data_IF_887466027130
#
_entry.id   IF_887466027130
#
_cell.length_a   1.000
_cell.length_b   1.000
_cell.length_c   1.000
_cell.angle_alpha   90.00
_cell.angle_beta   90.00
_cell.angle_gamma   90.00
#
_symmetry.space_group_name_H-M   'P 1'
#
loop_
_entity.id
_entity.type
_entity.pdbx_description
1 polymer ?
2 non-polymer ?
3 non-polymer ?
4 non-polymer ?
5 non-polymer ?
6 water ?
#
# COMPACT_ATOMS: atom_id res chain seq x y z
N UNK A 1 -19.76 3.36 8.96
CA UNK A 1 -20.52 3.03 7.72
C UNK A 1 -20.21 1.65 7.17
N UNK A 2 -20.89 1.28 6.09
CA UNK A 2 -20.71 -0.03 5.46
C UNK A 2 -19.46 -0.11 4.58
N UNK A 3 -19.05 1.01 4.00
CA UNK A 3 -17.90 1.01 3.12
C UNK A 3 -16.75 1.72 3.81
N UNK A 4 -15.75 0.95 4.24
CA UNK A 4 -14.60 1.47 4.95
C UNK A 4 -13.30 1.33 4.14
N UNK A 5 -12.58 2.43 3.99
CA UNK A 5 -11.33 2.40 3.26
C UNK A 5 -10.17 2.41 4.25
N UNK A 6 -9.20 1.52 4.05
CA UNK A 6 -8.02 1.45 4.90
C UNK A 6 -6.85 1.77 3.98
N UNK A 7 -6.14 2.87 4.23
CA UNK A 7 -5.02 3.23 3.38
C UNK A 7 -3.84 3.81 4.16
N UNK A 8 -2.68 3.84 3.51
CA UNK A 8 -1.48 4.36 4.15
C UNK A 8 -1.35 5.87 4.08
N UNK A 9 -1.23 6.51 5.24
CA UNK A 9 -1.12 7.95 5.31
C UNK A 9 0.30 8.46 5.11
N UNK A 10 1.29 7.57 5.07
CA UNK A 10 2.67 8.00 4.93
C UNK A 10 3.35 7.53 3.65
N UNK A 11 4.38 6.70 3.79
CA UNK A 11 5.07 6.20 2.60
C UNK A 11 4.95 4.68 2.54
N UNK A 12 3.82 4.15 3.00
CA UNK A 12 3.61 2.72 2.94
C UNK A 12 4.12 1.97 4.16
N UNK A 13 3.84 0.67 4.19
CA UNK A 13 4.28 -0.19 5.29
C UNK A 13 3.87 0.34 6.66
N UNK A 14 2.69 0.97 6.71
CA UNK A 14 2.21 1.51 7.96
C UNK A 14 1.54 0.41 8.78
N UNK A 15 1.18 -0.69 8.10
CA UNK A 15 0.53 -1.80 8.76
C UNK A 15 -0.87 -2.05 8.23
N UNK A 16 -1.07 -1.77 6.94
CA UNK A 16 -2.36 -1.95 6.30
C UNK A 16 -2.83 -3.41 6.35
N UNK A 17 -1.94 -4.33 6.02
CA UNK A 17 -2.28 -5.75 6.04
C UNK A 17 -2.88 -6.22 7.34
N UNK A 18 -2.24 -5.89 8.46
CA UNK A 18 -2.76 -6.31 9.75
C UNK A 18 -4.14 -5.76 10.02
N UNK A 19 -4.28 -4.44 9.96
CA UNK A 19 -5.54 -3.79 10.25
C UNK A 19 -6.69 -4.23 9.34
N UNK A 20 -6.37 -4.56 8.10
CA UNK A 20 -7.42 -5.01 7.19
C UNK A 20 -7.86 -6.40 7.66
N UNK A 21 -6.89 -7.28 7.90
CA UNK A 21 -7.20 -8.62 8.39
C UNK A 21 -7.94 -8.54 9.71
N UNK A 22 -7.58 -7.56 10.54
CA UNK A 22 -8.22 -7.38 11.83
C UNK A 22 -9.68 -6.98 11.70
N UNK A 23 -9.94 -5.92 10.93
CA UNK A 23 -11.28 -5.39 10.76
C UNK A 23 -12.25 -6.14 9.83
N UNK A 24 -11.75 -7.02 8.98
CA UNK A 24 -12.62 -7.74 8.05
C UNK A 24 -13.45 -8.85 8.69
N UNK A 25 -13.28 -9.05 9.99
CA UNK A 25 -14.03 -10.07 10.69
C UNK A 25 -15.52 -9.86 10.44
N UNK A 26 -15.91 -8.59 10.26
CA UNK A 26 -17.30 -8.24 10.04
C UNK A 26 -17.61 -7.93 8.57
N UNK A 27 -16.58 -7.96 7.73
CA UNK A 27 -16.75 -7.65 6.31
C UNK A 27 -17.25 -8.80 5.44
N UNK A 28 -17.94 -8.43 4.36
CA UNK A 28 -18.45 -9.38 3.39
C UNK A 28 -17.44 -9.42 2.24
N UNK A 29 -16.87 -8.25 1.94
CA UNK A 29 -15.89 -8.11 0.88
C UNK A 29 -14.68 -7.27 1.28
N UNK A 30 -13.53 -7.59 0.68
CA UNK A 30 -12.28 -6.86 0.87
C UNK A 30 -11.86 -6.57 -0.57
N UNK A 31 -11.48 -5.34 -0.86
CA UNK A 31 -11.11 -4.95 -2.21
C UNK A 31 -9.83 -4.16 -2.38
N UNK A 32 -8.90 -4.68 -3.19
CA UNK A 32 -7.65 -3.96 -3.49
C UNK A 32 -8.06 -3.13 -4.71
N UNK A 33 -7.65 -1.85 -4.75
CA UNK A 33 -8.04 -0.97 -5.85
C UNK A 33 -6.93 -0.29 -6.66
N UNK A 34 -5.68 -0.50 -6.28
CA UNK A 34 -4.56 0.09 -6.99
C UNK A 34 -3.29 -0.67 -6.65
N UNK A 35 -2.25 -0.44 -7.44
CA UNK A 35 -0.99 -1.11 -7.21
C UNK A 35 -1.01 -2.52 -7.77
N UNK A 36 0.00 -3.30 -7.39
CA UNK A 36 0.11 -4.68 -7.83
C UNK A 36 0.80 -5.50 -6.76
N UNK A 37 1.77 -6.32 -7.16
CA UNK A 37 2.47 -7.14 -6.17
C UNK A 37 3.70 -6.42 -5.60
N UNK A 38 3.77 -5.11 -5.81
CA UNK A 38 4.86 -4.31 -5.27
C UNK A 38 4.58 -4.18 -3.76
N UNK A 39 3.30 -4.29 -3.41
CA UNK A 39 2.89 -4.19 -2.02
C UNK A 39 3.34 -5.43 -1.24
N UNK A 40 3.48 -5.27 0.07
CA UNK A 40 3.88 -6.36 0.93
C UNK A 40 3.16 -6.17 2.24
N UNK A 41 2.09 -6.92 2.44
CA UNK A 41 1.28 -6.81 3.65
C UNK A 41 1.44 -8.01 4.56
N UNK A 42 1.93 -7.76 5.78
CA UNK A 42 2.18 -8.82 6.74
C UNK A 42 1.10 -9.03 7.79
N UNK A 43 0.56 -10.25 7.82
CA UNK A 43 -0.47 -10.62 8.79
C UNK A 43 0.13 -11.65 9.74
N UNK A 44 -0.22 -11.53 11.01
CA UNK A 44 0.25 -12.46 12.02
C UNK A 44 -0.92 -12.91 12.88
N UNK A 45 -1.26 -14.19 12.79
CA UNK A 45 -2.35 -14.77 13.55
C UNK A 45 -1.80 -15.85 14.46
N UNK A 46 -1.99 -15.64 15.77
CA UNK A 46 -1.51 -16.55 16.79
C UNK A 46 -0.05 -16.90 16.48
N UNK A 47 0.72 -15.88 16.12
CA UNK A 47 2.13 -16.07 15.83
C UNK A 47 2.49 -16.54 14.43
N UNK A 48 1.51 -16.99 13.66
CA UNK A 48 1.77 -17.46 12.31
C UNK A 48 1.74 -16.27 11.34
N UNK A 49 2.83 -16.14 10.58
CA UNK A 49 3.00 -15.06 9.63
C UNK A 49 2.57 -15.35 8.18
N UNK A 50 2.02 -14.33 7.53
CA UNK A 50 1.60 -14.45 6.14
C UNK A 50 1.89 -13.12 5.46
N UNK A 51 2.60 -13.18 4.34
CA UNK A 51 2.91 -11.98 3.58
C UNK A 51 2.19 -12.05 2.25
N UNK A 52 1.27 -11.12 2.04
CA UNK A 52 0.51 -11.05 0.81
C UNK A 52 1.12 -9.96 -0.04
N UNK A 53 0.88 -10.03 -1.34
CA UNK A 53 1.41 -9.01 -2.22
C UNK A 53 0.27 -8.55 -3.11
N UNK A 54 -0.22 -9.45 -3.95
CA UNK A 54 -1.31 -9.14 -4.86
C UNK A 54 -2.65 -9.52 -4.25
N UNK A 55 -2.65 -10.62 -3.48
CA UNK A 55 -3.85 -11.13 -2.85
C UNK A 55 -4.27 -10.25 -1.69
N UNK A 56 -5.54 -9.81 -1.68
CA UNK A 56 -6.09 -8.96 -0.62
C UNK A 56 -5.93 -9.59 0.77
N UNK A 57 -5.83 -8.75 1.78
CA UNK A 57 -5.64 -9.20 3.15
C UNK A 57 -6.85 -9.77 3.87
N UNK A 58 -7.90 -10.12 3.14
CA UNK A 58 -9.07 -10.71 3.76
C UNK A 58 -9.13 -12.18 3.38
N UNK A 59 -8.13 -12.60 2.63
CA UNK A 59 -8.05 -13.97 2.13
C UNK A 59 -8.00 -15.05 3.22
N UNK A 60 -7.54 -14.70 4.41
CA UNK A 60 -7.46 -15.65 5.51
C UNK A 60 -8.80 -15.90 6.23
N UNK A 61 -9.82 -15.14 5.86
CA UNK A 61 -11.13 -15.30 6.48
C UNK A 61 -12.06 -15.92 5.44
N UNK A 62 -12.72 -17.02 5.81
CA UNK A 62 -13.57 -17.70 4.84
C UNK A 62 -14.91 -17.01 4.60
N UNK A 63 -15.32 -16.17 5.54
CA UNK A 63 -16.58 -15.45 5.40
C UNK A 63 -16.41 -14.26 4.46
N UNK A 64 -15.16 -13.98 4.10
CA UNK A 64 -14.86 -12.85 3.24
C UNK A 64 -14.56 -13.21 1.79
N UNK A 65 -15.08 -12.41 0.88
CA UNK A 65 -14.80 -12.61 -0.54
C UNK A 65 -13.79 -11.52 -0.92
N UNK A 66 -12.55 -11.94 -1.15
CA UNK A 66 -11.48 -11.01 -1.54
C UNK A 66 -11.66 -10.67 -3.02
N UNK A 67 -11.37 -9.42 -3.37
CA UNK A 67 -11.54 -8.95 -4.73
C UNK A 67 -10.40 -8.05 -5.21
N UNK A 68 -9.84 -8.39 -6.36
CA UNK A 68 -8.78 -7.60 -6.97
C UNK A 68 -9.49 -6.73 -8.01
N UNK A 69 -9.65 -5.45 -7.67
CA UNK A 69 -10.36 -4.51 -8.55
C UNK A 69 -9.60 -4.07 -9.78
N UNK A 70 -10.32 -3.47 -10.71
CA UNK A 70 -9.74 -3.00 -11.98
C UNK A 70 -8.55 -2.05 -11.84
N UNK A 71 -8.48 -1.30 -10.74
CA UNK A 71 -7.37 -0.38 -10.55
C UNK A 71 -6.04 -1.08 -10.34
N UNK A 72 -6.10 -2.37 -10.06
CA UNK A 72 -4.90 -3.18 -9.81
C UNK A 72 -4.21 -3.69 -11.08
N UNK A 73 -2.88 -3.62 -11.12
CA UNK A 73 -2.13 -4.16 -12.25
C UNK A 73 -1.80 -5.58 -11.80
N UNK A 74 -2.32 -6.56 -12.54
CA UNK A 74 -2.19 -7.97 -12.17
C UNK A 74 -1.23 -8.87 -12.93
N UNK A 75 -0.25 -9.39 -12.21
CA UNK A 75 0.75 -10.30 -12.76
C UNK A 75 0.27 -11.75 -12.61
N UNK A 76 -0.10 -12.40 -13.72
CA UNK A 76 -0.56 -13.79 -13.63
C UNK A 76 0.44 -14.68 -12.88
N UNK A 77 1.73 -14.41 -13.07
CA UNK A 77 2.77 -15.19 -12.40
C UNK A 77 2.68 -15.01 -10.90
N UNK A 78 2.72 -13.76 -10.45
CA UNK A 78 2.66 -13.45 -9.03
C UNK A 78 1.42 -14.08 -8.39
N UNK A 79 0.28 -13.97 -9.07
CA UNK A 79 -0.96 -14.52 -8.55
C UNK A 79 -0.87 -16.01 -8.31
N UNK A 80 -0.39 -16.76 -9.31
CA UNK A 80 -0.26 -18.20 -9.18
C UNK A 80 0.74 -18.58 -8.10
N UNK A 81 1.83 -17.83 -8.01
CA UNK A 81 2.87 -18.11 -7.01
C UNK A 81 2.28 -17.95 -5.60
N UNK A 82 1.52 -16.88 -5.39
CA UNK A 82 0.90 -16.67 -4.08
C UNK A 82 -0.23 -17.65 -3.84
N UNK A 83 -1.01 -17.92 -4.89
CA UNK A 83 -2.12 -18.84 -4.79
C UNK A 83 -1.66 -20.21 -4.29
N UNK A 84 -0.63 -20.75 -4.92
CA UNK A 84 -0.10 -22.05 -4.54
C UNK A 84 0.47 -22.03 -3.13
N UNK A 85 1.18 -20.95 -2.79
CA UNK A 85 1.76 -20.85 -1.46
C UNK A 85 0.69 -20.86 -0.38
N UNK A 86 -0.40 -20.14 -0.64
CA UNK A 86 -1.50 -20.05 0.31
C UNK A 86 -2.34 -21.35 0.32
N UNK A 87 -2.55 -21.93 -0.84
CA UNK A 87 -3.33 -23.17 -0.94
C UNK A 87 -2.67 -24.32 -0.20
N UNK A 88 -1.33 -24.38 -0.23
CA UNK A 88 -0.62 -25.44 0.46
C UNK A 88 -0.71 -25.28 1.95
N UNK A 89 -1.15 -24.09 2.38
CA UNK A 89 -1.30 -23.83 3.80
C UNK A 89 -2.77 -23.89 4.24
N UNK A 90 -3.61 -24.49 3.40
CA UNK A 90 -5.02 -24.63 3.73
C UNK A 90 -5.95 -23.48 3.38
N UNK A 91 -5.43 -22.50 2.63
CA UNK A 91 -6.23 -21.35 2.22
C UNK A 91 -6.64 -21.58 0.78
N UNK A 92 -7.91 -21.92 0.55
CA UNK A 92 -8.48 -22.18 -0.77
C UNK A 92 -8.74 -20.90 -1.57
N UNK A 93 -7.65 -20.22 -1.92
CA UNK A 93 -7.73 -18.96 -2.65
C UNK A 93 -8.79 -18.90 -3.75
N UNK A 94 -8.72 -19.83 -4.70
CA UNK A 94 -9.66 -19.87 -5.82
C UNK A 94 -11.12 -19.82 -5.43
N UNK A 95 -11.42 -20.27 -4.21
CA UNK A 95 -12.78 -20.29 -3.72
C UNK A 95 -13.25 -18.99 -3.08
N UNK A 96 -12.32 -18.12 -2.72
CA UNK A 96 -12.71 -16.88 -2.08
C UNK A 96 -12.18 -15.61 -2.77
N UNK A 97 -11.54 -15.79 -3.92
CA UNK A 97 -11.00 -14.64 -4.65
C UNK A 97 -11.67 -14.39 -6.00
N UNK A 98 -11.98 -13.13 -6.26
CA UNK A 98 -12.60 -12.73 -7.51
C UNK A 98 -11.77 -11.56 -8.05
N UNK A 99 -11.79 -11.38 -9.36
CA UNK A 99 -11.00 -10.31 -9.93
C UNK A 99 -11.67 -9.67 -11.14
N UNK A 100 -11.24 -8.45 -11.46
CA UNK A 100 -11.81 -7.70 -12.57
C UNK A 100 -11.20 -8.03 -13.93
N UNK A 101 -12.05 -8.09 -14.95
CA UNK A 101 -11.59 -8.36 -16.30
C UNK A 101 -10.93 -7.10 -16.85
N UNK A 102 -11.18 -5.97 -16.20
CA UNK A 102 -10.58 -4.71 -16.64
C UNK A 102 -9.17 -4.52 -16.10
N UNK A 103 -8.71 -5.44 -15.26
CA UNK A 103 -7.35 -5.36 -14.72
C UNK A 103 -6.28 -5.46 -15.81
N UNK A 104 -5.29 -4.56 -15.77
CA UNK A 104 -4.20 -4.60 -16.76
C UNK A 104 -3.33 -5.79 -16.36
N UNK A 105 -2.69 -6.43 -17.34
CA UNK A 105 -1.82 -7.57 -17.05
C UNK A 105 -0.34 -7.20 -16.96
N UNK A 106 0.35 -7.68 -15.93
CA UNK A 106 1.78 -7.43 -15.79
C UNK A 106 2.46 -8.70 -16.32
N UNK A 107 3.32 -8.56 -17.30
CA UNK A 107 4.03 -9.70 -17.87
C UNK A 107 5.53 -9.44 -17.84
N UNK A 108 6.32 -10.48 -18.07
CA UNK A 108 7.77 -10.37 -18.03
C UNK A 108 8.41 -9.13 -18.64
N UNK A 109 7.99 -8.76 -19.84
CA UNK A 109 8.59 -7.59 -20.47
C UNK A 109 8.39 -6.31 -19.68
N UNK A 110 7.37 -6.27 -18.83
CA UNK A 110 7.14 -5.09 -18.00
C UNK A 110 8.26 -4.99 -16.98
N UNK A 111 8.67 -6.13 -16.46
CA UNK A 111 9.76 -6.19 -15.48
C UNK A 111 11.07 -5.77 -16.14
N UNK A 112 11.33 -6.31 -17.33
CA UNK A 112 12.53 -5.96 -18.08
C UNK A 112 12.59 -4.45 -18.27
N UNK A 113 11.46 -3.88 -18.68
CA UNK A 113 11.37 -2.44 -18.89
C UNK A 113 11.63 -1.71 -17.59
N UNK A 114 10.98 -2.16 -16.52
CA UNK A 114 11.14 -1.55 -15.21
C UNK A 114 12.64 -1.47 -14.90
N UNK A 115 13.32 -2.62 -15.00
CA UNK A 115 14.75 -2.70 -14.72
C UNK A 115 15.58 -1.76 -15.61
N UNK A 116 15.24 -1.71 -16.89
CA UNK A 116 15.96 -0.85 -17.82
C UNK A 116 15.82 0.61 -17.42
N UNK A 117 14.58 1.06 -17.24
CA UNK A 117 14.32 2.45 -16.86
C UNK A 117 15.08 2.83 -15.59
N UNK A 118 15.05 1.95 -14.60
CA UNK A 118 15.76 2.24 -13.35
C UNK A 118 17.25 2.36 -13.59
N UNK A 119 17.76 1.56 -14.53
CA UNK A 119 19.18 1.57 -14.86
C UNK A 119 19.52 2.91 -15.50
N UNK A 120 18.72 3.30 -16.49
CA UNK A 120 18.93 4.57 -17.19
C UNK A 120 18.96 5.77 -16.24
N UNK A 121 18.27 5.69 -15.12
CA UNK A 121 18.24 6.80 -14.16
C UNK A 121 19.53 6.87 -13.34
N UNK A 122 20.32 5.81 -13.37
CA UNK A 122 21.57 5.80 -12.63
C UNK A 122 21.40 6.15 -11.17
N UNK A 123 22.17 7.12 -10.71
CA UNK A 123 22.13 7.55 -9.31
C UNK A 123 20.78 8.14 -8.90
N UNK A 124 19.99 8.56 -9.88
CA UNK A 124 18.68 9.17 -9.61
C UNK A 124 17.57 8.14 -9.73
N UNK A 125 17.91 6.86 -9.52
CA UNK A 125 16.92 5.80 -9.62
C UNK A 125 15.79 6.01 -8.61
N UNK A 126 14.57 5.68 -9.04
CA UNK A 126 13.41 5.82 -8.18
C UNK A 126 13.47 4.83 -7.02
N UNK A 127 14.05 3.67 -7.29
CA UNK A 127 14.15 2.63 -6.27
C UNK A 127 12.86 1.83 -6.27
N UNK A 128 12.37 1.49 -7.45
CA UNK A 128 11.14 0.73 -7.57
C UNK A 128 11.37 -0.69 -7.09
N UNK A 129 10.29 -1.42 -6.88
CA UNK A 129 10.40 -2.81 -6.42
C UNK A 129 10.69 -3.73 -7.59
N UNK A 130 10.95 -3.14 -8.76
CA UNK A 130 11.26 -3.93 -9.94
C UNK A 130 10.28 -5.07 -10.21
N UNK A 131 8.99 -4.77 -10.06
CA UNK A 131 7.94 -5.76 -10.29
C UNK A 131 7.17 -5.45 -11.58
N UNK A 132 7.63 -4.44 -12.32
CA UNK A 132 6.96 -4.08 -13.56
C UNK A 132 5.70 -3.24 -13.41
N UNK A 133 5.47 -2.69 -12.23
CA UNK A 133 4.28 -1.87 -11.96
C UNK A 133 4.16 -0.65 -12.88
N UNK A 134 5.19 0.19 -12.87
CA UNK A 134 5.18 1.39 -13.71
C UNK A 134 4.86 1.13 -15.17
N UNK A 135 5.63 0.27 -15.85
CA UNK A 135 5.39 -0.01 -17.25
C UNK A 135 3.97 -0.53 -17.52
N UNK A 136 3.41 -1.31 -16.61
CA UNK A 136 2.05 -1.83 -16.83
C UNK A 136 1.04 -0.69 -16.86
N UNK A 137 1.18 0.28 -15.96
CA UNK A 137 0.26 1.42 -15.93
C UNK A 137 0.46 2.27 -17.17
N UNK A 138 1.67 2.22 -17.72
CA UNK A 138 2.02 2.98 -18.91
C UNK A 138 1.29 2.40 -20.14
N UNK A 139 1.36 1.09 -20.31
CA UNK A 139 0.68 0.46 -21.45
C UNK A 139 -0.82 0.68 -21.36
N UNK A 140 -1.31 0.71 -20.12
CA UNK A 140 -2.74 0.91 -19.87
C UNK A 140 -3.20 2.26 -20.37
N UNK A 141 -2.62 3.33 -19.82
CA UNK A 141 -3.02 4.66 -20.22
C UNK A 141 -2.74 4.90 -21.71
N UNK A 142 -1.73 4.21 -22.24
CA UNK A 142 -1.41 4.35 -23.66
C UNK A 142 -2.46 3.63 -24.49
N UNK A 143 -3.15 2.68 -23.85
CA UNK A 143 -4.19 1.89 -24.50
C UNK A 143 -3.67 0.77 -25.40
N UNK A 144 -2.48 0.27 -25.11
CA UNK A 144 -1.92 -0.85 -25.89
C UNK A 144 -1.76 -2.03 -24.95
N UNK A 145 -1.92 -1.77 -23.66
CA UNK A 145 -1.78 -2.82 -22.67
C UNK A 145 -2.81 -3.91 -22.78
N UNK A 146 -2.48 -5.06 -22.21
CA UNK A 146 -3.36 -6.22 -22.21
C UNK A 146 -4.12 -6.25 -20.88
N UNK A 147 -5.35 -6.76 -20.91
CA UNK A 147 -6.17 -6.85 -19.69
C UNK A 147 -6.71 -8.28 -19.54
N UNK A 148 -7.16 -8.59 -18.32
CA UNK A 148 -7.69 -9.92 -18.05
C UNK A 148 -8.73 -10.32 -19.08
N UNK A 149 -9.53 -9.34 -19.52
CA UNK A 149 -10.56 -9.62 -20.50
C UNK A 149 -10.02 -10.18 -21.81
N UNK A 150 -8.83 -9.72 -22.20
CA UNK A 150 -8.23 -10.19 -23.44
C UNK A 150 -7.99 -11.70 -23.41
N UNK A 151 -7.79 -12.26 -22.21
CA UNK A 151 -7.54 -13.68 -22.06
C UNK A 151 -8.69 -14.58 -22.51
N UNK A 152 -9.90 -14.02 -22.61
CA UNK A 152 -11.04 -14.85 -22.99
C UNK A 152 -11.04 -15.37 -24.42
N UNK A 153 -10.11 -14.89 -25.23
CA UNK A 153 -9.96 -15.36 -26.60
C UNK A 153 -8.48 -15.68 -26.74
N UNK A 154 -8.13 -16.95 -26.51
CA UNK A 154 -6.74 -17.37 -26.59
C UNK A 154 -6.09 -16.97 -27.90
N UNK A 155 -6.83 -17.10 -28.99
CA UNK A 155 -6.30 -16.74 -30.30
C UNK A 155 -5.91 -15.27 -30.39
N UNK A 156 -6.90 -14.38 -30.42
CA UNK A 156 -6.66 -12.95 -30.53
C UNK A 156 -5.68 -12.43 -29.49
N UNK A 157 -5.58 -13.11 -28.36
CA UNK A 157 -4.65 -12.69 -27.31
C UNK A 157 -3.21 -12.85 -27.79
N UNK A 158 -2.89 -14.00 -28.36
CA UNK A 158 -1.54 -14.26 -28.85
C UNK A 158 -1.13 -13.21 -29.88
N UNK A 159 -2.07 -12.85 -30.74
CA UNK A 159 -1.81 -11.84 -31.75
C UNK A 159 -1.51 -10.50 -31.09
N UNK A 160 -2.38 -10.07 -30.18
CA UNK A 160 -2.19 -8.81 -29.46
C UNK A 160 -0.87 -8.82 -28.70
N UNK A 161 -0.58 -9.94 -28.04
CA UNK A 161 0.64 -10.07 -27.26
C UNK A 161 1.88 -9.97 -28.16
N UNK A 162 1.79 -10.58 -29.33
CA UNK A 162 2.89 -10.57 -30.29
C UNK A 162 3.26 -9.17 -30.73
N UNK A 163 2.27 -8.38 -31.13
CA UNK A 163 2.58 -7.02 -31.59
C UNK A 163 3.05 -6.08 -30.49
N UNK A 164 2.53 -6.23 -29.27
CA UNK A 164 2.96 -5.35 -28.19
C UNK A 164 4.39 -5.68 -27.77
N UNK A 165 4.76 -6.96 -27.83
CA UNK A 165 6.11 -7.37 -27.48
C UNK A 165 7.12 -6.97 -28.54
N UNK A 166 6.69 -6.95 -29.79
CA UNK A 166 7.56 -6.54 -30.87
C UNK A 166 7.89 -5.08 -30.60
N UNK A 167 6.86 -4.36 -30.14
CA UNK A 167 6.98 -2.94 -29.81
C UNK A 167 7.99 -2.71 -28.69
N UNK A 168 7.81 -3.38 -27.56
CA UNK A 168 8.72 -3.21 -26.43
C UNK A 168 10.12 -3.76 -26.64
N UNK A 169 10.24 -4.94 -27.25
CA UNK A 169 11.55 -5.51 -27.47
C UNK A 169 12.42 -4.61 -28.35
N UNK A 170 11.79 -3.95 -29.31
CA UNK A 170 12.53 -3.05 -30.20
C UNK A 170 13.29 -2.07 -29.33
N UNK A 171 12.61 -1.53 -28.32
CA UNK A 171 13.20 -0.56 -27.41
C UNK A 171 14.25 -1.22 -26.49
N UNK A 172 13.89 -2.34 -25.89
CA UNK A 172 14.80 -3.04 -25.00
C UNK A 172 16.18 -3.30 -25.60
N UNK A 173 16.21 -3.77 -26.84
CA UNK A 173 17.48 -4.08 -27.51
C UNK A 173 18.13 -2.88 -28.20
N UNK A 174 17.38 -2.20 -29.06
CA UNK A 174 17.89 -1.06 -29.81
C UNK A 174 18.20 0.18 -28.99
N UNK A 175 17.32 0.51 -28.04
CA UNK A 175 17.52 1.69 -27.20
C UNK A 175 18.29 1.43 -25.92
N UNK A 176 17.94 0.37 -25.22
CA UNK A 176 18.59 0.04 -23.94
C UNK A 176 19.77 -0.93 -24.06
N UNK A 177 19.83 -1.68 -25.16
CA UNK A 177 20.91 -2.63 -25.35
C UNK A 177 20.78 -3.72 -24.29
N UNK A 178 19.55 -4.18 -24.07
CA UNK A 178 19.30 -5.22 -23.09
C UNK A 178 18.74 -6.45 -23.80
N UNK A 179 18.72 -7.58 -23.12
CA UNK A 179 18.20 -8.80 -23.72
C UNK A 179 16.73 -8.57 -24.08
N UNK A 180 16.24 -9.33 -25.06
CA UNK A 180 14.85 -9.22 -25.48
C UNK A 180 14.06 -10.22 -24.64
N UNK A 181 12.74 -10.08 -24.62
CA UNK A 181 11.91 -11.00 -23.86
C UNK A 181 11.20 -11.91 -24.87
N UNK A 182 11.37 -13.21 -24.68
CA UNK A 182 10.81 -14.20 -25.58
C UNK A 182 9.29 -14.26 -25.62
N UNK A 183 8.74 -13.96 -26.80
CA UNK A 183 7.30 -13.97 -27.02
C UNK A 183 6.67 -15.31 -26.64
N UNK A 184 7.17 -16.38 -27.24
CA UNK A 184 6.64 -17.72 -26.99
C UNK A 184 6.60 -18.08 -25.51
N UNK A 185 7.70 -17.81 -24.80
CA UNK A 185 7.81 -18.10 -23.37
C UNK A 185 6.70 -17.39 -22.59
N UNK A 186 6.52 -16.11 -22.86
CA UNK A 186 5.48 -15.32 -22.18
C UNK A 186 4.11 -15.87 -22.54
N UNK A 187 3.94 -16.26 -23.80
CA UNK A 187 2.66 -16.80 -24.25
C UNK A 187 2.34 -18.13 -23.55
N UNK A 188 3.35 -19.00 -23.43
CA UNK A 188 3.14 -20.29 -22.79
C UNK A 188 2.87 -20.14 -21.29
N UNK A 189 3.73 -19.38 -20.61
CA UNK A 189 3.56 -19.16 -19.17
C UNK A 189 2.16 -18.68 -18.84
N UNK A 190 1.68 -17.73 -19.63
CA UNK A 190 0.36 -17.15 -19.43
C UNK A 190 -0.76 -18.14 -19.75
N UNK A 191 -0.62 -18.85 -20.87
CA UNK A 191 -1.63 -19.82 -21.28
C UNK A 191 -1.73 -20.99 -20.31
N UNK A 192 -0.65 -21.25 -19.58
CA UNK A 192 -0.65 -22.35 -18.62
C UNK A 192 -1.56 -22.07 -17.43
N UNK A 193 -1.93 -20.81 -17.24
CA UNK A 193 -2.78 -20.45 -16.10
C UNK A 193 -4.05 -19.69 -16.49
N UNK A 194 -4.31 -19.56 -17.78
CA UNK A 194 -5.48 -18.83 -18.26
C UNK A 194 -6.82 -19.30 -17.68
N UNK A 195 -7.07 -20.59 -17.72
CA UNK A 195 -8.35 -21.12 -17.22
C UNK A 195 -8.59 -20.85 -15.75
N UNK A 196 -7.55 -20.98 -14.93
CA UNK A 196 -7.66 -20.74 -13.50
C UNK A 196 -7.97 -19.26 -13.28
N UNK A 197 -7.11 -18.41 -13.81
CA UNK A 197 -7.26 -16.97 -13.68
C UNK A 197 -8.64 -16.47 -14.09
N UNK A 198 -9.09 -16.84 -15.28
CA UNK A 198 -10.39 -16.40 -15.79
C UNK A 198 -11.61 -16.94 -15.05
N UNK A 199 -11.45 -18.02 -14.30
CA UNK A 199 -12.59 -18.59 -13.59
C UNK A 199 -12.95 -17.76 -12.36
N UNK A 200 -12.11 -16.79 -12.04
CA UNK A 200 -12.35 -15.93 -10.89
C UNK A 200 -12.86 -14.55 -11.32
N UNK A 201 -13.05 -14.37 -12.61
CA UNK A 201 -13.53 -13.09 -13.14
C UNK A 201 -14.98 -12.78 -12.75
N UNK A 202 -15.23 -11.53 -12.40
CA UNK A 202 -16.57 -11.09 -12.04
C UNK A 202 -16.68 -9.61 -12.40
N UNK A 203 -17.92 -9.12 -12.55
CA UNK A 203 -18.14 -7.70 -12.85
C UNK A 203 -18.10 -7.01 -11.50
N UNK A 204 -16.92 -6.56 -11.10
CA UNK A 204 -16.73 -5.91 -9.80
C UNK A 204 -17.56 -4.65 -9.57
N UNK A 205 -17.65 -3.79 -10.59
CA UNK A 205 -18.45 -2.57 -10.46
C UNK A 205 -19.87 -2.93 -10.07
N UNK A 206 -20.44 -3.87 -10.82
CA UNK A 206 -21.80 -4.31 -10.57
C UNK A 206 -21.92 -4.99 -9.22
N UNK A 207 -20.98 -5.89 -8.91
CA UNK A 207 -20.99 -6.59 -7.63
C UNK A 207 -21.02 -5.63 -6.44
N UNK A 208 -20.14 -4.63 -6.46
CA UNK A 208 -20.08 -3.67 -5.37
C UNK A 208 -21.34 -2.79 -5.32
N UNK A 209 -21.95 -2.54 -6.48
CA UNK A 209 -23.16 -1.73 -6.50
C UNK A 209 -24.29 -2.50 -5.82
N UNK A 210 -24.38 -3.80 -6.11
CA UNK A 210 -25.41 -4.64 -5.52
C UNK A 210 -25.16 -4.78 -4.02
N UNK A 211 -23.88 -4.91 -3.66
CA UNK A 211 -23.49 -5.05 -2.25
C UNK A 211 -23.85 -3.78 -1.47
N UNK A 212 -23.69 -2.62 -2.12
CA UNK A 212 -24.01 -1.36 -1.45
C UNK A 212 -25.50 -1.27 -1.20
N UNK A 213 -26.28 -1.65 -2.20
CA UNK A 213 -27.72 -1.60 -2.08
C UNK A 213 -28.24 -2.56 -1.02
N UNK A 214 -27.49 -3.61 -0.74
CA UNK A 214 -27.88 -4.57 0.29
C UNK A 214 -27.32 -4.17 1.65
N UNK A 215 -26.51 -3.12 1.68
CA UNK A 215 -25.94 -2.70 2.94
C UNK A 215 -24.84 -3.63 3.44
N UNK A 216 -24.21 -4.37 2.55
CA UNK A 216 -23.12 -5.25 2.96
C UNK A 216 -21.91 -4.45 3.41
N UNK A 217 -21.11 -5.02 4.30
CA UNK A 217 -19.90 -4.39 4.80
C UNK A 217 -18.78 -4.62 3.78
N UNK A 218 -18.21 -3.53 3.28
CA UNK A 218 -17.13 -3.63 2.30
C UNK A 218 -15.89 -2.88 2.78
N UNK A 219 -14.74 -3.55 2.71
CA UNK A 219 -13.50 -2.91 3.12
C UNK A 219 -12.57 -2.78 1.92
N UNK A 220 -12.12 -1.56 1.65
CA UNK A 220 -11.20 -1.31 0.54
C UNK A 220 -9.81 -1.23 1.14
N UNK A 221 -8.90 -2.03 0.62
CA UNK A 221 -7.54 -2.07 1.11
C UNK A 221 -6.56 -1.37 0.17
N UNK A 222 -5.90 -0.32 0.66
CA UNK A 222 -4.96 0.38 -0.19
C UNK A 222 -3.58 -0.25 -0.14
N UNK A 223 -2.72 0.13 -1.07
CA UNK A 223 -1.35 -0.35 -1.13
C UNK A 223 -0.47 0.90 -1.09
N UNK A 224 0.82 0.73 -0.82
CA UNK A 224 1.73 1.87 -0.73
C UNK A 224 1.18 2.91 0.25
N UNK A 225 1.46 4.19 0.00
CA UNK A 225 1.00 5.25 0.89
C UNK A 225 0.73 6.58 0.21
N UNK A 226 0.09 7.49 0.93
CA UNK A 226 -0.26 8.79 0.37
C UNK A 226 0.88 9.54 -0.34
N UNK A 227 2.04 9.69 0.29
CA UNK A 227 3.12 10.43 -0.36
C UNK A 227 3.81 9.73 -1.53
N UNK A 228 3.29 8.54 -1.88
CA UNK A 228 3.80 7.79 -3.01
C UNK A 228 2.78 7.92 -4.15
N UNK A 229 1.71 8.69 -3.91
CA UNK A 229 0.67 8.90 -4.91
C UNK A 229 1.23 9.54 -6.19
N UNK A 230 0.92 8.94 -7.34
CA UNK A 230 1.43 9.40 -8.62
C UNK A 230 1.14 10.88 -8.91
N UNK A 231 0.02 11.38 -8.39
CA UNK A 231 -0.36 12.76 -8.61
C UNK A 231 0.09 13.67 -7.47
N UNK A 232 -0.23 13.28 -6.24
CA UNK A 232 0.06 14.10 -5.07
C UNK A 232 1.30 13.80 -4.25
N UNK A 233 2.00 12.72 -4.58
CA UNK A 233 3.19 12.37 -3.83
C UNK A 233 4.44 13.13 -4.28
N UNK A 234 5.58 12.80 -3.67
CA UNK A 234 6.85 13.43 -3.99
C UNK A 234 7.37 13.01 -5.36
N UNK A 235 6.65 13.41 -6.41
CA UNK A 235 7.00 13.07 -7.78
C UNK A 235 8.44 13.51 -8.09
N UNK A 236 9.20 12.69 -8.84
CA UNK A 236 8.87 11.40 -9.44
C UNK A 236 9.10 10.18 -8.54
N UNK A 237 9.49 10.43 -7.29
CA UNK A 237 9.75 9.36 -6.34
C UNK A 237 8.44 8.91 -5.69
N UNK A 238 7.60 8.28 -6.50
CA UNK A 238 6.29 7.81 -6.08
C UNK A 238 6.01 6.54 -6.85
N UNK A 239 4.86 5.93 -6.59
CA UNK A 239 4.47 4.74 -7.33
C UNK A 239 3.62 5.29 -8.46
N UNK A 240 3.23 4.44 -9.40
CA UNK A 240 2.46 4.91 -10.54
C UNK A 240 0.95 4.89 -10.46
N UNK A 241 0.40 4.69 -9.27
CA UNK A 241 -1.05 4.67 -9.13
C UNK A 241 -1.46 5.71 -8.10
N UNK A 242 -2.76 5.94 -7.97
CA UNK A 242 -3.23 6.90 -6.98
C UNK A 242 -3.44 6.11 -5.70
N UNK A 243 -2.59 6.35 -4.72
CA UNK A 243 -2.66 5.67 -3.45
C UNK A 243 -3.66 6.37 -2.53
N UNK A 244 -4.03 7.59 -2.88
CA UNK A 244 -4.98 8.35 -2.09
C UNK A 244 -6.40 7.86 -2.28
N UNK A 245 -7.26 8.18 -1.32
CA UNK A 245 -8.66 7.76 -1.30
C UNK A 245 -9.41 7.83 -2.63
N UNK A 246 -9.09 8.82 -3.45
CA UNK A 246 -9.76 8.93 -4.74
C UNK A 246 -9.57 7.69 -5.62
N UNK A 247 -8.51 6.94 -5.38
CA UNK A 247 -8.26 5.75 -6.17
C UNK A 247 -9.25 4.63 -5.92
N UNK A 248 -9.97 4.70 -4.80
CA UNK A 248 -10.96 3.67 -4.47
C UNK A 248 -12.04 3.58 -5.55
N UNK A 249 -12.60 4.73 -5.92
CA UNK A 249 -13.64 4.76 -6.94
C UNK A 249 -13.12 4.37 -8.33
N UNK A 250 -12.05 5.01 -8.77
CA UNK A 250 -11.53 4.70 -10.09
C UNK A 250 -11.09 3.24 -10.21
N UNK A 251 -10.54 2.70 -9.13
CA UNK A 251 -10.04 1.34 -9.16
C UNK A 251 -10.98 0.21 -8.82
N UNK A 252 -12.25 0.49 -8.54
CA UNK A 252 -13.21 -0.55 -8.21
C UNK A 252 -14.53 -0.39 -8.95
N UNK A 253 -14.87 0.85 -9.28
CA UNK A 253 -16.12 1.11 -9.98
C UNK A 253 -17.22 1.53 -9.03
N UNK A 254 -16.94 1.54 -7.73
CA UNK A 254 -17.93 1.97 -6.76
C UNK A 254 -18.01 3.49 -6.89
N UNK A 255 -19.22 4.04 -6.87
CA UNK A 255 -19.38 5.48 -6.97
C UNK A 255 -18.73 6.15 -5.78
N UNK A 256 -17.98 7.25 -6.00
CA UNK A 256 -17.31 7.97 -4.93
C UNK A 256 -18.17 8.38 -3.74
N UNK A 257 -19.44 8.71 -3.98
CA UNK A 257 -20.32 9.12 -2.88
C UNK A 257 -20.58 7.98 -1.91
N UNK A 258 -20.21 6.76 -2.28
CA UNK A 258 -20.44 5.62 -1.41
C UNK A 258 -19.28 5.23 -0.51
N UNK A 259 -18.44 6.21 -0.17
CA UNK A 259 -17.34 5.97 0.76
C UNK A 259 -17.90 6.49 2.07
N UNK A 260 -17.97 5.64 3.09
CA UNK A 260 -18.52 6.07 4.37
C UNK A 260 -17.49 6.49 5.40
N UNK A 261 -16.37 5.80 5.45
CA UNK A 261 -15.33 6.10 6.43
C UNK A 261 -13.95 5.78 5.86
N UNK A 262 -13.01 6.71 6.02
CA UNK A 262 -11.66 6.50 5.55
C UNK A 262 -10.71 6.43 6.74
N UNK A 263 -10.15 5.24 6.94
CA UNK A 263 -9.24 4.98 8.05
C UNK A 263 -7.78 5.08 7.63
N UNK A 264 -7.08 6.07 8.15
CA UNK A 264 -5.68 6.24 7.81
C UNK A 264 -4.78 5.47 8.74
N UNK A 265 -4.00 4.54 8.20
CA UNK A 265 -3.07 3.77 9.00
C UNK A 265 -1.86 4.69 9.19
N UNK A 266 -1.59 5.03 10.45
CA UNK A 266 -0.51 5.94 10.80
C UNK A 266 0.53 5.29 11.70
N UNK A 267 1.75 5.12 11.20
CA UNK A 267 2.81 4.51 12.00
C UNK A 267 3.31 5.54 13.02
N UNK A 268 3.55 5.10 14.25
CA UNK A 268 4.01 6.00 15.31
C UNK A 268 5.31 6.76 14.98
N UNK A 269 5.99 6.32 13.93
CA UNK A 269 7.22 6.95 13.47
C UNK A 269 7.20 6.78 11.94
N UNK A 270 8.21 7.28 11.25
CA UNK A 270 8.22 7.18 9.79
C UNK A 270 9.24 6.25 9.16
N UNK A 271 8.85 5.68 8.02
CA UNK A 271 9.76 4.84 7.26
C UNK A 271 9.52 5.11 5.79
N UNK A 272 10.57 4.91 5.00
CA UNK A 272 10.48 5.09 3.57
C UNK A 272 11.46 4.13 2.93
N UNK A 273 10.99 3.39 1.93
CA UNK A 273 11.87 2.47 1.22
C UNK A 273 11.82 2.94 -0.23
N UNK A 274 12.97 3.32 -0.75
CA UNK A 274 13.03 3.85 -2.10
C UNK A 274 13.57 5.25 -1.94
N UNK A 275 14.05 5.84 -3.01
CA UNK A 275 14.61 7.19 -2.95
C UNK A 275 13.51 8.25 -2.80
N UNK A 276 13.90 9.45 -2.42
CA UNK A 276 12.94 10.52 -2.26
C UNK A 276 13.06 11.34 -1.00
N UNK A 277 12.43 12.53 -0.96
CA UNK A 277 12.47 13.42 0.21
C UNK A 277 11.88 12.78 1.46
N UNK A 278 12.55 13.02 2.59
CA UNK A 278 12.15 12.48 3.88
C UNK A 278 12.68 13.47 4.92
N UNK A 279 11.95 14.57 5.14
CA UNK A 279 12.32 15.62 6.10
C UNK A 279 12.78 15.18 7.47
N UNK A 280 12.00 14.31 8.12
CA UNK A 280 12.34 13.86 9.47
C UNK A 280 13.21 12.61 9.52
N UNK A 281 13.88 12.29 8.41
CA UNK A 281 14.74 11.12 8.37
C UNK A 281 15.90 11.19 9.37
N UNK A 282 16.08 10.11 10.12
CA UNK A 282 17.15 10.03 11.12
C UNK A 282 18.29 9.14 10.67
N UNK A 283 19.52 9.63 10.81
CA UNK A 283 20.69 8.87 10.43
C UNK A 283 21.52 8.55 11.67
N UNK A 284 21.00 8.89 12.84
CA UNK A 284 21.70 8.65 14.09
C UNK A 284 21.33 7.34 14.75
N UNK A 285 21.61 7.26 16.05
CA UNK A 285 21.34 6.05 16.83
C UNK A 285 19.84 5.80 16.90
N UNK A 286 19.07 6.87 17.07
CA UNK A 286 17.63 6.76 17.15
C UNK A 286 17.06 6.14 15.88
N UNK A 287 17.56 6.59 14.73
CA UNK A 287 17.09 6.04 13.46
C UNK A 287 17.36 4.55 13.44
N UNK A 288 18.59 4.19 13.76
CA UNK A 288 19.02 2.80 13.80
C UNK A 288 18.16 2.03 14.79
N UNK A 289 17.84 2.67 15.91
CA UNK A 289 17.00 2.07 16.94
C UNK A 289 15.63 1.71 16.36
N UNK A 290 15.01 2.68 15.68
CA UNK A 290 13.70 2.48 15.08
C UNK A 290 13.76 1.31 14.10
N UNK A 291 14.73 1.36 13.21
CA UNK A 291 14.87 0.30 12.24
C UNK A 291 14.95 -1.06 12.91
N UNK A 292 15.85 -1.20 13.88
CA UNK A 292 16.00 -2.47 14.57
C UNK A 292 14.76 -2.88 15.36
N UNK A 293 14.31 -2.02 16.27
CA UNK A 293 13.13 -2.35 17.08
C UNK A 293 11.89 -2.59 16.23
N UNK A 294 11.73 -1.83 15.15
CA UNK A 294 10.57 -1.98 14.30
C UNK A 294 10.74 -3.01 13.20
N UNK A 295 11.85 -3.73 13.20
CA UNK A 295 12.10 -4.75 12.17
C UNK A 295 11.75 -4.15 10.81
N UNK A 296 12.29 -2.97 10.52
CA UNK A 296 11.97 -2.28 9.27
C UNK A 296 12.74 -2.70 8.02
N UNK A 297 12.18 -3.67 7.30
CA UNK A 297 12.75 -4.16 6.06
C UNK A 297 11.59 -4.50 5.13
N UNK A 298 11.59 -3.92 3.93
CA UNK A 298 10.53 -4.15 2.96
C UNK A 298 9.99 -5.56 2.89
N UNK A 299 8.72 -5.73 3.25
CA UNK A 299 8.08 -7.04 3.23
C UNK A 299 8.01 -7.62 1.82
N UNK A 300 8.45 -6.84 0.83
CA UNK A 300 8.46 -7.29 -0.56
C UNK A 300 9.89 -7.43 -1.11
N UNK A 301 10.76 -6.47 -0.82
CA UNK A 301 12.13 -6.51 -1.32
C UNK A 301 13.16 -6.79 -0.22
N UNK A 302 12.74 -6.71 1.04
CA UNK A 302 13.65 -6.98 2.14
C UNK A 302 14.68 -5.89 2.34
N UNK A 303 14.57 -4.81 1.56
CA UNK A 303 15.49 -3.68 1.66
C UNK A 303 15.32 -2.96 2.99
N UNK A 304 16.42 -2.51 3.58
CA UNK A 304 16.35 -1.78 4.85
C UNK A 304 15.59 -0.47 4.61
N UNK A 305 14.59 -0.21 5.46
CA UNK A 305 13.79 1.00 5.34
C UNK A 305 14.43 2.19 6.04
N UNK A 306 14.29 3.37 5.46
CA UNK A 306 14.82 4.59 6.05
C UNK A 306 13.85 4.93 7.18
N UNK A 307 14.36 5.41 8.31
CA UNK A 307 13.50 5.75 9.43
C UNK A 307 13.57 7.21 9.84
N UNK A 308 12.56 7.65 10.60
CA UNK A 308 12.52 9.02 11.05
C UNK A 308 11.34 9.24 11.97
N UNK A 309 11.24 10.45 12.53
CA UNK A 309 10.15 10.78 13.43
C UNK A 309 8.84 10.92 12.66
N UNK A 310 7.74 10.84 13.39
CA UNK A 310 6.43 11.01 12.78
C UNK A 310 6.37 12.46 12.29
N UNK A 311 5.92 12.64 11.05
CA UNK A 311 5.85 13.97 10.45
C UNK A 311 4.41 14.46 10.32
N UNK A 312 4.00 15.30 11.26
CA UNK A 312 2.65 15.85 11.29
C UNK A 312 2.32 16.78 10.14
N UNK A 313 3.33 17.40 9.57
CA UNK A 313 3.10 18.29 8.44
C UNK A 313 2.67 17.39 7.28
N UNK A 314 3.49 16.39 6.98
CA UNK A 314 3.21 15.44 5.89
C UNK A 314 1.90 14.69 6.14
N UNK A 315 1.65 14.31 7.39
CA UNK A 315 0.44 13.57 7.72
C UNK A 315 -0.80 14.45 7.54
N UNK A 316 -0.68 15.75 7.81
CA UNK A 316 -1.81 16.64 7.65
C UNK A 316 -2.21 16.72 6.18
N UNK A 317 -1.22 16.61 5.28
CA UNK A 317 -1.55 16.64 3.87
C UNK A 317 -2.40 15.39 3.59
N UNK A 318 -2.04 14.27 4.22
CA UNK A 318 -2.79 13.04 4.01
C UNK A 318 -4.21 13.18 4.55
N UNK A 319 -4.38 13.96 5.62
CA UNK A 319 -5.70 14.16 6.19
C UNK A 319 -6.64 14.77 5.13
N UNK A 320 -6.23 15.88 4.55
CA UNK A 320 -7.08 16.54 3.55
C UNK A 320 -7.24 15.79 2.24
N UNK A 321 -6.15 15.23 1.70
CA UNK A 321 -6.24 14.49 0.44
C UNK A 321 -7.16 13.26 0.50
N UNK A 322 -7.17 12.58 1.64
CA UNK A 322 -7.98 11.38 1.79
C UNK A 322 -9.29 11.60 2.55
N UNK A 323 -9.54 12.84 2.96
CA UNK A 323 -10.72 13.16 3.75
C UNK A 323 -10.82 12.07 4.82
N UNK A 324 -9.76 11.96 5.63
CA UNK A 324 -9.69 10.96 6.68
C UNK A 324 -10.76 11.11 7.75
N UNK A 325 -11.29 9.98 8.21
CA UNK A 325 -12.32 9.98 9.25
C UNK A 325 -11.64 9.67 10.57
N UNK A 326 -10.54 8.94 10.52
CA UNK A 326 -9.84 8.60 11.73
C UNK A 326 -8.51 7.92 11.42
N UNK A 327 -7.68 7.77 12.45
CA UNK A 327 -6.39 7.12 12.30
C UNK A 327 -6.34 5.81 13.06
N UNK A 328 -5.38 4.98 12.69
CA UNK A 328 -5.10 3.74 13.39
C UNK A 328 -3.62 3.90 13.63
N UNK A 329 -3.24 4.19 14.87
CA UNK A 329 -1.84 4.39 15.23
C UNK A 329 -1.17 3.05 15.42
N UNK A 330 -0.17 2.76 14.60
CA UNK A 330 0.52 1.48 14.65
C UNK A 330 1.96 1.53 15.15
N UNK A 331 2.39 0.41 15.71
CA UNK A 331 3.75 0.23 16.22
C UNK A 331 4.14 1.21 17.32
N UNK A 332 3.19 1.53 18.20
CA UNK A 332 3.43 2.42 19.31
C UNK A 332 4.43 1.73 20.24
N UNK A 333 4.39 0.41 20.25
CA UNK A 333 5.26 -0.41 21.08
C UNK A 333 6.74 -0.28 20.69
N UNK A 334 7.01 0.12 19.46
CA UNK A 334 8.38 0.24 19.00
C UNK A 334 9.12 1.43 19.62
N UNK A 335 8.37 2.36 20.21
CA UNK A 335 8.97 3.53 20.82
C UNK A 335 9.30 3.32 22.30
N UNK A 336 8.89 2.17 22.85
CA UNK A 336 9.16 1.86 24.25
C UNK A 336 10.65 1.93 24.54
N UNK A 337 11.02 2.65 25.61
CA UNK A 337 12.42 2.74 25.95
C UNK A 337 13.12 4.00 25.52
N UNK A 338 12.47 4.81 24.68
CA UNK A 338 13.11 6.05 24.24
C UNK A 338 12.96 7.10 25.33
N UNK A 339 14.04 7.83 25.57
CA UNK A 339 14.02 8.87 26.60
C UNK A 339 13.02 9.95 26.23
N UNK A 340 13.01 10.31 24.95
CA UNK A 340 12.08 11.31 24.45
C UNK A 340 11.70 10.99 23.01
N UNK A 341 10.56 11.52 22.58
CA UNK A 341 10.09 11.29 21.23
C UNK A 341 9.76 12.65 20.60
N UNK A 342 9.93 12.75 19.29
CA UNK A 342 9.66 14.00 18.61
C UNK A 342 8.68 13.86 17.45
N UNK A 343 7.94 14.92 17.19
CA UNK A 343 7.02 14.93 16.07
C UNK A 343 7.16 16.27 15.39
N UNK A 344 7.37 16.22 14.09
CA UNK A 344 7.53 17.42 13.31
C UNK A 344 6.18 18.15 13.28
N UNK A 345 6.19 19.44 13.58
CA UNK A 345 4.97 20.24 13.60
C UNK A 345 4.98 21.37 12.58
N UNK A 346 6.13 21.57 11.93
CA UNK A 346 6.27 22.63 10.93
C UNK A 346 7.52 22.42 10.09
N UNK A 347 7.58 23.11 8.95
CA UNK A 347 8.75 23.03 8.07
C UNK A 347 9.42 24.39 7.99
N UNK A 348 10.75 24.40 7.95
CA UNK A 348 11.49 25.64 7.80
C UNK A 348 11.95 25.63 6.34
N UNK A 349 11.32 26.47 5.52
CA UNK A 349 11.65 26.52 4.10
C UNK A 349 13.05 27.08 3.88
N UNK A 350 13.65 26.80 2.70
CA UNK A 350 14.99 27.27 2.35
C UNK A 350 15.14 28.78 2.34
N UNK A 351 14.02 29.49 2.17
CA UNK A 351 14.04 30.94 2.13
C UNK A 351 13.80 31.54 3.51
N UNK A 352 13.66 30.66 4.52
CA UNK A 352 13.44 31.13 5.88
C UNK A 352 12.02 31.11 6.41
N UNK A 353 11.04 30.91 5.54
CA UNK A 353 9.65 30.89 5.99
C UNK A 353 9.31 29.65 6.80
N UNK A 354 8.41 29.80 7.76
CA UNK A 354 7.95 28.67 8.56
C UNK A 354 6.56 28.33 8.02
N UNK A 355 6.37 27.10 7.59
CA UNK A 355 5.07 26.70 7.05
C UNK A 355 4.58 25.41 7.69
N UNK A 356 3.27 25.20 7.64
CA UNK A 356 2.67 23.98 8.18
C UNK A 356 2.09 23.19 7.03
N UNK A 357 2.51 23.51 5.81
CA UNK A 357 2.01 22.83 4.61
C UNK A 357 3.18 22.18 3.85
N UNK A 358 2.91 21.10 3.11
CA UNK A 358 3.96 20.39 2.39
C UNK A 358 4.20 20.83 0.95
N UNK A 359 5.43 20.63 0.44
CA UNK A 359 5.82 20.97 -0.93
C UNK A 359 5.23 19.82 -1.75
N UNK A 360 5.07 20.00 -3.06
CA UNK A 360 4.51 18.94 -3.89
C UNK A 360 5.58 18.01 -4.44
N UNK A 361 6.11 18.37 -5.61
CA UNK A 361 7.15 17.58 -6.28
C UNK A 361 8.43 17.50 -5.45
N UNK A 362 9.11 16.37 -5.55
CA UNK A 362 10.35 16.11 -4.84
C UNK A 362 11.34 17.28 -4.84
N UNK A 363 11.69 17.77 -6.02
CA UNK A 363 12.63 18.88 -6.11
C UNK A 363 12.31 19.99 -5.13
N UNK A 364 11.03 20.30 -4.98
CA UNK A 364 10.62 21.37 -4.10
C UNK A 364 10.78 21.09 -2.60
N UNK A 365 11.09 19.86 -2.23
CA UNK A 365 11.30 19.51 -0.83
C UNK A 365 12.78 19.73 -0.45
N UNK A 366 13.59 20.10 -1.43
CA UNK A 366 15.02 20.31 -1.18
C UNK A 366 15.31 21.43 -0.20
N UNK A 367 16.22 21.17 0.75
CA UNK A 367 16.57 22.17 1.73
C UNK A 367 15.52 22.37 2.81
N UNK A 368 14.38 21.68 2.70
CA UNK A 368 13.33 21.82 3.71
C UNK A 368 13.77 21.17 5.02
N UNK A 369 13.58 21.90 6.12
CA UNK A 369 13.98 21.42 7.43
C UNK A 369 12.80 21.21 8.34
N UNK A 370 12.83 20.15 9.15
CA UNK A 370 11.75 19.84 10.08
C UNK A 370 11.87 20.63 11.38
N UNK A 371 10.73 21.08 11.90
CA UNK A 371 10.68 21.80 13.16
C UNK A 371 9.96 20.86 14.12
N UNK A 372 10.67 20.40 15.14
CA UNK A 372 10.14 19.44 16.09
C UNK A 372 9.59 19.96 17.41
N UNK A 373 8.69 19.17 17.95
CA UNK A 373 8.09 19.41 19.26
C UNK A 373 8.63 18.16 19.93
N UNK A 374 9.26 18.31 21.09
CA UNK A 374 9.82 17.16 21.78
C UNK A 374 9.02 16.81 23.03
N UNK A 375 8.64 15.54 23.13
CA UNK A 375 7.85 15.05 24.25
C UNK A 375 8.57 13.92 24.97
N UNK A 376 8.27 13.74 26.27
CA UNK A 376 8.91 12.66 27.02
C UNK A 376 8.48 11.29 26.53
N UNK A 377 9.43 10.37 26.47
CA UNK A 377 9.14 9.02 26.03
C UNK A 377 8.65 8.23 27.22
N UNK A 378 8.84 6.91 27.18
CA UNK A 378 8.41 6.05 28.28
C UNK A 378 9.19 4.74 28.27
N UNK A 379 9.51 4.26 29.46
CA UNK A 379 10.26 3.02 29.61
C UNK A 379 9.36 1.80 29.71
N UNK A 380 8.12 2.01 30.13
CA UNK A 380 7.16 0.92 30.27
C UNK A 380 6.88 0.23 28.95
N UNK A 381 6.62 -1.07 29.02
CA UNK A 381 6.33 -1.86 27.83
C UNK A 381 4.86 -1.66 27.45
N UNK A 382 4.60 -1.44 26.16
CA UNK A 382 3.23 -1.27 25.69
C UNK A 382 2.90 -2.37 24.69
N UNK A 383 3.87 -3.25 24.48
CA UNK A 383 3.71 -4.35 23.55
C UNK A 383 2.54 -5.26 23.93
N UNK A 384 1.62 -5.45 22.99
CA UNK A 384 0.48 -6.32 23.24
C UNK A 384 -0.63 -5.74 24.11
N UNK A 385 -0.45 -4.53 24.61
CA UNK A 385 -1.49 -3.94 25.44
C UNK A 385 -2.77 -3.84 24.61
N UNK A 386 -3.88 -4.26 25.20
CA UNK A 386 -5.15 -4.24 24.50
C UNK A 386 -6.13 -3.27 25.14
N UNK A 387 -5.62 -2.46 26.06
CA UNK A 387 -6.43 -1.48 26.74
C UNK A 387 -5.65 -0.19 26.93
N UNK A 388 -6.27 0.93 26.56
CA UNK A 388 -5.63 2.22 26.70
C UNK A 388 -5.24 2.41 28.16
N UNK A 389 -5.98 1.75 29.04
CA UNK A 389 -5.72 1.84 30.47
C UNK A 389 -4.32 1.31 30.77
N UNK A 390 -3.89 0.32 29.99
CA UNK A 390 -2.57 -0.26 30.21
C UNK A 390 -1.42 0.50 29.57
N UNK A 391 -1.67 1.72 29.12
CA UNK A 391 -0.64 2.53 28.49
C UNK A 391 -0.13 3.63 29.42
N UNK A 392 1.17 3.94 29.34
CA UNK A 392 1.75 4.99 30.18
C UNK A 392 1.20 6.35 29.77
N UNK A 393 1.14 7.29 30.71
CA UNK A 393 0.60 8.61 30.43
C UNK A 393 1.35 9.33 29.31
N UNK A 394 2.67 9.17 29.28
CA UNK A 394 3.49 9.80 28.26
C UNK A 394 2.99 9.36 26.88
N UNK A 395 2.58 8.09 26.78
CA UNK A 395 2.08 7.55 25.52
C UNK A 395 0.71 8.14 25.20
N UNK A 396 -0.13 8.29 26.21
CA UNK A 396 -1.45 8.86 26.01
C UNK A 396 -1.31 10.30 25.55
N UNK A 397 -0.32 10.99 26.12
CA UNK A 397 -0.07 12.39 25.78
C UNK A 397 0.39 12.48 24.33
N UNK A 398 1.30 11.58 23.95
CA UNK A 398 1.82 11.52 22.59
C UNK A 398 0.65 11.32 21.64
N UNK A 399 -0.27 10.44 22.04
CA UNK A 399 -1.45 10.13 21.24
C UNK A 399 -2.35 11.33 21.11
N UNK A 400 -2.63 11.98 22.24
CA UNK A 400 -3.50 13.15 22.24
C UNK A 400 -2.90 14.28 21.42
N UNK A 401 -1.59 14.48 21.53
CA UNK A 401 -0.93 15.54 20.79
C UNK A 401 -1.11 15.32 19.28
N UNK A 402 -0.89 14.09 18.84
CA UNK A 402 -1.04 13.75 17.43
C UNK A 402 -2.45 14.16 16.98
N UNK A 403 -3.44 13.82 17.80
CA UNK A 403 -4.82 14.16 17.48
C UNK A 403 -5.00 15.67 17.39
N UNK A 404 -4.45 16.39 18.37
CA UNK A 404 -4.56 17.83 18.41
C UNK A 404 -3.91 18.47 17.19
N UNK A 405 -2.74 17.96 16.81
CA UNK A 405 -2.02 18.50 15.66
C UNK A 405 -2.70 18.25 14.33
N UNK A 406 -3.31 17.07 14.19
CA UNK A 406 -3.98 16.71 12.95
C UNK A 406 -5.47 17.03 12.89
N UNK A 407 -6.11 17.15 14.05
CA UNK A 407 -7.53 17.44 14.07
C UNK A 407 -8.34 16.19 13.73
N UNK A 408 -7.70 15.03 13.83
CA UNK A 408 -8.36 13.76 13.54
C UNK A 408 -8.13 12.81 14.71
N UNK A 409 -9.17 12.09 15.13
CA UNK A 409 -9.07 11.15 16.25
C UNK A 409 -8.37 9.84 15.89
N UNK A 410 -7.71 9.25 16.88
CA UNK A 410 -7.03 7.97 16.69
C UNK A 410 -8.02 6.91 17.21
N UNK A 411 -8.74 6.27 16.30
CA UNK A 411 -9.74 5.26 16.65
C UNK A 411 -9.24 3.87 16.96
N UNK A 412 -8.00 3.56 16.57
CA UNK A 412 -7.43 2.24 16.83
C UNK A 412 -5.95 2.39 17.14
N UNK A 413 -5.45 1.56 18.05
CA UNK A 413 -4.05 1.59 18.41
C UNK A 413 -3.51 0.18 18.37
N UNK A 414 -2.46 -0.01 17.56
CA UNK A 414 -1.84 -1.33 17.42
C UNK A 414 -0.56 -1.36 18.27
N UNK A 415 -0.38 -2.43 19.04
CA UNK A 415 0.79 -2.55 19.90
C UNK A 415 1.63 -3.79 19.62
N UNK A 416 1.41 -4.40 18.47
CA UNK A 416 2.16 -5.58 18.12
C UNK A 416 1.73 -6.11 16.76
N UNK A 417 2.57 -6.91 16.11
CA UNK A 417 2.22 -7.46 14.79
C UNK A 417 1.02 -8.40 14.76
N UNK A 418 0.66 -8.97 15.91
CA UNK A 418 -0.48 -9.89 15.95
C UNK A 418 -1.84 -9.23 15.87
N UNK A 419 -2.77 -9.93 15.25
CA UNK A 419 -4.13 -9.47 15.07
C UNK A 419 -4.77 -8.99 16.36
N UNK A 420 -4.49 -9.68 17.46
CA UNK A 420 -5.08 -9.35 18.74
C UNK A 420 -4.36 -8.27 19.55
N UNK A 421 -3.10 -8.02 19.24
CA UNK A 421 -2.33 -7.00 19.95
C UNK A 421 -2.79 -5.66 19.41
N UNK A 422 -4.04 -5.34 19.75
CA UNK A 422 -4.67 -4.13 19.26
C UNK A 422 -5.80 -3.67 20.18
N UNK A 423 -6.16 -2.39 20.06
CA UNK A 423 -7.27 -1.87 20.82
C UNK A 423 -8.09 -0.97 19.90
N UNK A 424 -9.31 -1.42 19.63
CA UNK A 424 -10.24 -0.68 18.78
C UNK A 424 -11.08 0.19 19.70
N UNK A 425 -10.91 1.50 19.61
CA UNK A 425 -11.66 2.42 20.45
C UNK A 425 -12.98 2.77 19.78
N UNK A 426 -12.98 2.69 18.46
CA UNK A 426 -14.16 2.98 17.67
C UNK A 426 -14.02 2.21 16.37
N UNK A 427 -14.96 1.30 16.13
CA UNK A 427 -14.94 0.49 14.91
C UNK A 427 -15.52 1.29 13.75
N UNK A 428 -14.78 1.38 12.64
CA UNK A 428 -15.19 2.11 11.44
C UNK A 428 -16.53 1.63 10.87
N UNK A 429 -16.80 0.34 11.03
CA UNK A 429 -18.03 -0.23 10.51
C UNK A 429 -19.33 0.21 11.18
N UNK A 430 -19.26 0.63 12.43
CA UNK A 430 -20.47 1.06 13.10
C UNK A 430 -20.35 2.51 13.55
N UNK A 431 -19.28 3.16 13.13
CA UNK A 431 -19.02 4.55 13.46
C UNK A 431 -19.38 5.46 12.28
#
# INVERSE_FOLDING_TARGET
>A
GNNVVVLGTQWGDEGKGKIVDLLTERAKYVVRYQGGHNAGHTLVINGEKTVLHLIPSGILRENVTSIIGNGVVLSPAALMKEMKELEDRGIPVRERLLLSEACPLILDYHVALDNAREKARGAKAIGTTGRGIGPAYEDKVARRGLRVGDLFDKETFAEKLKEVMEYHNFQLVNYYKAEAVDYQKVLDDTMAVADILTSMVVDVSDLLDQARQRGDFVMFEGAQGTLLDIDHGTYPYVTSSNTTAGGVATGSGLGPRYVDYVLGILKAYSTRVGAGPFPTELFDETGEFLCKQGNEFGATTGRRRRTGWLDTVAVRRAVQLNSLSGFCLTKLDVLDGLKEVKLCVAYRMPDGREVTTTPLAADDWKGVEPIYETMPGWSESTFGVKDRSGLPQAALNYIKRIEELTGVPIDIISTGPDRTETMILRDPFDA
#
